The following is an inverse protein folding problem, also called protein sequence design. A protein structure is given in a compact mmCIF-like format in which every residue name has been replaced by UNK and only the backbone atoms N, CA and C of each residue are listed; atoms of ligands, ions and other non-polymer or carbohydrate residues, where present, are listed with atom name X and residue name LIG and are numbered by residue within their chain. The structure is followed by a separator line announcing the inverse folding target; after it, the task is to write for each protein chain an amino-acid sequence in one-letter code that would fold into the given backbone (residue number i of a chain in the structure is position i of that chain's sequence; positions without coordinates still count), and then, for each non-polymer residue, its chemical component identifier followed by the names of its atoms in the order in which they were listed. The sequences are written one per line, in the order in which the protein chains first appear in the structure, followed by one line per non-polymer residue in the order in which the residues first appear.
data_IF_190224078143
#
_entry.id   IF_190224078143
#
_cell.length_a   1.000
_cell.length_b   1.000
_cell.length_c   1.000
_cell.angle_alpha   90.00
_cell.angle_beta   90.00
_cell.angle_gamma   90.00
#
_symmetry.space_group_name_H-M   'P 1'
#
loop_
_entity.id
_entity.type
_entity.pdbx_description
1 polymer ?
#
# COMPACT_ATOMS: atom_id res chain seq x y z
N UNK A 1 8.48 9.50 -7.77
CA UNK A 1 7.25 9.21 -8.67
C UNK A 1 5.87 8.87 -8.11
N UNK A 2 4.93 8.94 -8.52
CA UNK A 2 3.45 8.09 -8.38
C UNK A 2 3.87 6.62 -8.93
N UNK A 3 3.22 5.44 -8.12
CA UNK A 3 3.42 3.92 -8.34
C UNK A 3 2.28 3.76 -9.79
N UNK A 4 2.84 3.25 -10.91
CA UNK A 4 2.04 2.82 -12.04
C UNK A 4 1.23 2.14 -11.88
N UNK A 5 0.39 1.39 -12.32
CA UNK A 5 -0.23 0.14 -12.41
C UNK A 5 0.61 -0.92 -13.18
N UNK A 6 1.44 -0.40 -14.11
CA UNK A 6 2.36 -1.54 -15.07
C UNK A 6 3.54 -2.30 -13.81
N UNK A 7 4.07 -1.01 -12.99
CA UNK A 7 4.63 -1.72 -11.49
C UNK A 7 4.05 -2.51 -10.75
N UNK A 8 2.71 -2.33 -10.34
CA UNK A 8 2.14 -2.94 -9.13
C UNK A 8 0.34 -2.84 -9.50
N UNK A 9 0.08 -3.95 -10.30
CA UNK A 9 -1.59 -3.88 -10.93
C UNK A 9 -2.63 -3.71 -9.72
N UNK A 10 -2.25 -4.16 -8.82
CA UNK A 10 -3.23 -3.83 -7.42
C UNK A 10 -2.82 -2.80 -6.51
N UNK A 11 -1.99 -1.96 -6.45
CA UNK A 11 -1.61 -0.97 -5.78
C UNK A 11 -2.26 0.10 -5.35
N UNK A 12 -3.70 0.41 -6.50
CA UNK A 12 -4.55 0.93 -6.06
C UNK A 12 -5.70 0.45 -5.45
N UNK A 13 -5.96 -0.27 -5.54
CA UNK A 13 -7.16 -1.40 -4.81
C UNK A 13 -6.84 -1.32 -2.82
N UNK A 14 -5.41 -1.46 -3.01
CA UNK A 14 -4.80 -1.69 -1.77
C UNK A 14 -4.72 -0.36 -0.84
N UNK A 15 -3.87 1.05 -1.64
CA UNK A 15 -3.79 2.35 -1.05
C UNK A 15 -5.07 2.80 -1.47
N UNK A 16 -5.75 2.97 -0.61
CA UNK A 16 -6.71 4.08 -0.41
C UNK A 16 -6.06 5.81 -0.96
N UNK A 17 -5.19 6.27 -0.47
CA UNK A 17 -4.84 7.47 -0.69
C UNK A 17 -3.37 7.71 -0.91
N UNK A 18 -2.94 7.70 -2.43
CA UNK A 18 -1.54 7.41 -2.76
C UNK A 18 -0.94 8.89 -2.94
N UNK A 19 0.52 8.92 -2.13
CA UNK A 19 1.35 9.85 -2.36
C UNK A 19 2.62 9.57 -2.19
N UNK A 20 3.26 10.43 -2.82
CA UNK A 20 5.06 10.24 -3.50
C UNK A 20 6.08 11.31 -3.35
N UNK A 21 6.98 11.15 -2.76
CA UNK A 21 7.73 12.52 -2.85
C UNK A 21 7.92 13.53 -4.06
N UNK A 22 7.61 13.21 -5.87
CA UNK A 22 7.23 13.77 -6.31
C UNK A 22 6.30 14.84 -6.38
N UNK A 23 5.01 14.28 -6.38
CA UNK A 23 3.42 14.93 -6.05
C UNK A 23 3.91 15.72 -4.58
N UNK A 24 4.19 15.64 -3.76
CA UNK A 24 4.76 16.66 -2.81
C UNK A 24 6.14 17.74 -2.93
N UNK A 25 6.82 17.19 -3.92
CA UNK A 25 7.46 18.24 -4.18
C UNK A 25 7.56 19.20 -5.41
N UNK A 26 5.75 18.89 -5.69
CA UNK A 26 5.16 19.62 -7.08
C UNK A 26 4.33 20.49 -6.19
N UNK A 27 3.89 20.10 -5.11
CA UNK A 27 2.99 20.91 -4.04
C UNK A 27 3.51 21.87 -3.10
N UNK A 28 4.52 21.43 -3.05
CA UNK A 28 5.87 22.43 -2.55
C UNK A 28 5.87 23.48 -3.49
N UNK A 29 6.45 23.66 -4.88
CA UNK A 29 6.69 24.32 -5.90
C UNK A 29 5.68 24.95 -5.65
N UNK A 30 4.14 24.62 -5.89
CA UNK A 30 3.12 25.17 -6.28
C UNK A 30 2.36 26.18 -5.07
N UNK A 31 2.95 26.17 -4.12
CA UNK A 31 2.67 26.74 -2.14
C UNK A 31 1.53 26.32 -2.34
N UNK A 32 1.28 24.90 -2.47
CA UNK A 32 -0.25 24.09 -2.18
C UNK A 32 -0.16 24.08 -0.33
N UNK A 33 0.89 23.57 0.04
CA UNK A 33 1.43 23.45 1.89
C UNK A 33 0.74 24.90 2.11
N UNK A 34 -0.30 25.31 3.55
CA UNK A 34 -0.71 26.22 3.95
C UNK A 34 0.05 26.00 5.41
N UNK A 35 0.75 24.84 5.59
CA UNK A 35 1.88 25.00 6.60
C UNK A 35 2.70 23.91 7.01
N UNK A 36 3.84 23.68 7.56
CA UNK A 36 4.86 22.35 7.53
C UNK A 36 3.58 21.23 8.40
N UNK A 37 2.67 21.31 8.84
CA UNK A 37 1.96 20.58 9.29
C UNK A 37 1.04 19.56 8.03
N UNK A 38 0.68 20.15 7.03
CA UNK A 38 0.20 19.19 6.08
C UNK A 38 1.28 18.80 5.27
N UNK A 39 2.66 19.27 4.79
CA UNK A 39 4.00 19.14 4.37
C UNK A 39 4.09 17.81 5.22
N UNK A 40 3.92 17.58 6.39
CA UNK A 40 4.38 16.22 7.43
C UNK A 40 2.94 15.39 7.56
N UNK A 41 1.59 15.39 7.32
CA UNK A 41 1.05 14.85 6.92
C UNK A 41 0.85 14.08 5.55
N UNK A 42 1.64 14.11 4.84
CA UNK A 42 1.92 13.51 3.11
C UNK A 42 3.05 13.34 3.21
N UNK A 43 4.03 13.67 4.03
CA UNK A 43 5.19 12.62 4.71
C UNK A 43 4.64 11.73 5.16
N UNK A 44 3.86 11.72 6.53
CA UNK A 44 3.26 10.37 6.78
C UNK A 44 3.01 9.32 6.33
N UNK A 45 1.78 10.05 4.81
CA UNK A 45 1.26 9.54 4.20
C UNK A 45 2.06 8.10 3.81
N UNK A 46 3.19 8.91 3.16
CA UNK A 46 4.10 8.06 2.00
C UNK A 46 4.89 6.75 2.69
N UNK A 47 4.93 7.19 3.97
CA UNK A 47 5.65 5.56 4.94
C UNK A 47 4.65 5.06 5.43
N UNK A 48 2.85 5.45 5.33
CA UNK A 48 1.84 4.76 5.84
C UNK A 48 1.89 3.44 4.74
N UNK A 49 1.54 4.39 3.28
CA UNK A 49 1.67 3.17 2.18
C UNK A 49 2.76 2.17 2.19
N UNK A 50 3.87 2.87 2.25
CA UNK A 50 5.18 1.67 2.00
C UNK A 50 4.81 0.96 2.27
N UNK A 51 4.71 0.71 4.38
CA UNK A 51 4.22 -0.54 5.44
C UNK A 51 3.13 -0.87 4.98
N UNK A 52 1.99 -0.62 4.25
CA UNK A 52 0.87 -1.16 3.99
C UNK A 52 1.11 -2.41 2.93
N UNK A 53 1.28 -1.54 1.57
CA UNK A 53 1.78 -2.43 0.55
C UNK A 53 3.53 -3.84 0.64
N UNK A 54 4.05 -3.03 1.40
CA UNK A 54 5.12 -3.80 0.97
C UNK A 54 5.20 -4.81 2.25
N UNK A 55 5.76 -5.87 1.87
CA UNK A 55 6.08 -6.99 2.56
C UNK A 55 7.34 -6.97 3.88
N UNK A 56 6.86 -7.38 4.97
CA UNK A 56 8.18 -7.07 5.81
C UNK A 56 9.69 -7.64 5.40
N UNK A 57 10.32 -6.43 5.79
CA UNK A 57 11.93 -7.20 5.17
C UNK A 57 12.41 -6.65 3.91
N UNK A 58 11.23 -6.40 3.19
CA UNK A 58 11.81 -5.61 2.04
C UNK A 58 12.80 -5.07 1.98
N UNK A 59 13.44 -4.30 0.55
CA UNK A 59 14.31 -3.57 0.67
C UNK A 59 13.36 -2.42 0.72
N UNK A 60 12.50 -1.86 -0.24
CA UNK A 60 11.37 -0.58 0.30
C UNK A 60 11.42 -0.20 1.76
N UNK A 61 10.95 -1.30 2.63
CA UNK A 61 10.78 -0.77 4.10
C UNK A 61 12.30 -0.45 4.38
N UNK A 62 13.14 -1.20 4.19
CA UNK A 62 14.57 -0.91 4.68
C UNK A 62 14.75 0.43 4.50
N UNK A 63 14.94 0.75 3.34
CA UNK A 63 14.98 2.74 2.63
C UNK A 63 13.88 3.47 3.48
N UNK A 64 12.67 3.09 3.41
CA UNK A 64 11.93 3.99 4.33
C UNK A 64 12.41 4.27 5.66
N UNK A 65 12.45 3.27 6.63
CA UNK A 65 13.21 3.32 7.38
C UNK A 65 14.32 4.29 8.19
N UNK A 66 15.32 4.40 6.83
CA UNK A 66 16.45 5.51 6.74
C UNK A 66 15.95 6.20 6.24
N UNK A 67 15.48 6.93 5.35
CA UNK A 67 14.18 8.15 4.93
C UNK A 67 13.78 8.62 6.14
N UNK A 68 12.67 7.90 6.99
CA UNK A 68 12.53 8.76 8.31
C UNK A 68 13.00 9.50 9.04
N UNK A 69 14.38 8.36 9.58
CA UNK A 69 15.79 8.62 10.43
C UNK A 69 15.42 9.96 9.75
N UNK A 70 16.47 10.06 8.70
CA UNK A 70 16.65 10.76 8.25
C UNK A 70 16.06 12.09 7.79
N UNK A 71 14.46 12.22 7.74
CA UNK A 71 13.89 13.48 7.84
C UNK A 71 13.65 13.82 9.42
N UNK A 72 13.49 13.33 10.38
CA UNK A 72 13.72 13.51 11.54
C UNK A 72 14.61 14.30 12.40
N UNK A 73 16.10 14.15 11.60
CA UNK A 73 17.11 14.91 11.87
C UNK A 73 17.31 15.89 11.02
N UNK A 74 16.94 16.15 9.67
CA UNK A 74 16.44 17.40 9.00
C UNK A 74 15.48 18.51 9.94
N UNK A 75 14.37 17.52 10.50
CA UNK A 75 13.03 18.83 10.92
C UNK A 75 14.09 19.49 12.58
N UNK A 76 14.47 18.50 13.48
CA UNK A 76 15.40 18.98 14.72
C UNK A 76 16.16 19.64 14.10
N UNK A 77 17.06 19.92 13.09
CA UNK A 77 18.02 20.71 12.72
C UNK A 77 17.42 22.51 12.29
N UNK A 78 16.22 22.28 11.26
CA UNK A 78 15.48 23.05 10.32
C UNK A 78 14.17 23.62 11.04
N UNK A 79 13.52 22.77 11.24
CA UNK A 79 12.07 23.11 11.88
C UNK A 79 11.91 22.44 13.42
N UNK A 80 12.58 22.96 14.56
CA UNK A 80 12.54 22.37 15.71
C UNK A 80 11.48 22.68 16.72
N UNK A 81 10.15 23.47 15.84
CA UNK A 81 9.04 23.51 16.70
C UNK A 81 7.76 22.84 16.07
N UNK A 82 8.55 22.04 15.14
CA UNK A 82 7.50 20.97 14.17
C UNK A 82 7.50 19.58 14.33
N UNK A 83 7.66 19.05 15.61
CA UNK A 83 8.24 17.83 16.15
C UNK A 83 7.17 16.61 15.05
N UNK A 84 8.03 15.47 14.54
CA UNK A 84 7.28 14.45 13.83
C UNK A 84 7.25 13.41 14.50
N UNK A 85 6.00 12.80 15.15
CA UNK A 85 5.40 11.64 15.24
C UNK A 85 5.01 11.12 14.96
N UNK A 86 4.49 9.86 14.30
CA UNK A 86 4.51 8.92 13.36
C UNK A 86 4.23 7.45 14.25
N UNK A 87 2.34 7.38 14.53
CA UNK A 87 1.89 5.74 15.14
C UNK A 87 2.41 5.14 14.60
N UNK A 88 3.09 4.21 14.74
CA UNK A 88 2.96 2.41 14.10
C UNK A 88 1.49 2.15 14.47
N UNK A 89 0.97 1.51 13.59
CA UNK A 89 -0.31 1.14 13.85
C UNK A 89 -0.02 -0.50 14.09
N UNK A 90 -0.50 -1.20 14.99
CA UNK A 90 -0.99 -2.26 15.09
C UNK A 90 -1.20 -3.22 14.17
N UNK A 91 -0.47 -4.00 13.53
CA UNK A 91 -1.23 -4.49 12.40
C UNK A 91 -2.61 -5.58 12.43
N UNK A 92 -3.36 -5.31 11.62
CA UNK A 92 -4.70 -6.58 11.50
C UNK A 92 -3.55 -7.78 10.69
N UNK A 93 -4.55 -8.82 11.02
CA UNK A 93 -3.46 -10.26 10.83
C UNK A 93 -2.90 -10.19 9.09
N UNK A 94 -1.58 -9.70 8.44
CA UNK A 94 -1.62 -10.21 6.73
C UNK A 94 -2.37 -12.06 6.67
N UNK A 95 -2.84 -11.58 5.76
CA UNK A 95 -3.34 -12.47 4.61
C UNK A 95 -4.98 -12.55 4.53
N UNK A 96 -5.57 -11.81 3.43
CA UNK A 96 -6.55 -12.41 2.64
C UNK A 96 -6.34 -13.88 2.66
N UNK A 97 -7.70 -14.40 2.42
CA UNK A 97 -7.31 -15.81 2.12
C UNK A 97 -7.03 -15.69 0.53
N UNK A 98 -6.37 -17.02 0.70
CA UNK A 98 -5.92 -17.46 -1.12
C UNK A 98 -7.64 -17.85 -1.68
N UNK A 99 -8.21 -17.43 -1.98
CA UNK A 99 -9.34 -18.31 -2.83
C UNK A 99 -9.20 -19.78 -3.86
N UNK A 100 -8.94 -20.21 -3.32
CA UNK A 100 -8.17 -21.93 -3.60
C UNK A 100 -9.81 -22.30 -4.53
N UNK A 101 -10.54 -21.59 -5.40
CA UNK A 101 -11.44 -21.69 -5.51
C UNK A 101 -11.83 -22.00 -7.26
N UNK A 102 -10.58 -22.64 -8.05
CA UNK A 102 -10.82 -23.08 -9.64
C UNK A 102 -10.79 -24.71 -9.44
N UNK A 103 -12.66 -24.54 -9.91
CA UNK A 103 -13.05 -25.33 -10.97
C UNK A 103 -14.73 -25.71 -10.42
N UNK A 104 -15.30 -25.43 -11.46
CA UNK A 104 -16.41 -25.95 -12.92
C UNK A 104 -16.09 -25.77 -13.98
N UNK A 105 -16.39 -26.96 -14.87
CA UNK A 105 -17.48 -28.00 -14.76
C UNK A 105 -17.47 -29.48 -14.66
N UNK A 106 -18.75 -29.88 -14.70
CA UNK A 106 -19.72 -30.55 -15.68
C UNK A 106 -20.76 -31.49 -15.17
N UNK A 107 -22.15 -31.72 -15.76
CA UNK A 107 -23.14 -31.97 -15.35
C UNK A 107 -24.08 -33.69 -15.11
N UNK A 108 -24.49 -33.76 -14.22
CA UNK A 108 -24.82 -34.86 -13.85
C UNK A 108 -26.35 -35.47 -14.92
N UNK A 109 -25.99 -36.31 -16.22
CA UNK A 109 -27.11 -36.66 -16.88
C UNK A 109 -26.53 -38.60 -16.60
N UNK A 110 -27.03 -39.46 -16.30
CA UNK A 110 -27.09 -40.86 -16.26
C UNK A 110 -28.05 -41.67 -17.02
N UNK A 111 -26.90 -41.84 -17.66
CA UNK A 111 -27.62 -43.33 -19.22
C UNK A 111 -28.56 -44.14 -18.67
N UNK A 112 -29.54 -44.40 -18.96
CA UNK A 112 -30.28 -45.69 -18.46
C UNK A 112 -30.33 -46.57 -19.82
N UNK A 113 -29.69 -47.36 -19.86
CA UNK A 113 -29.33 -48.40 -20.80
C UNK A 113 -30.84 -49.39 -20.63
N UNK A 114 -31.69 -49.38 -21.80
CA UNK A 114 -31.73 -50.61 -22.28
C UNK A 114 -32.00 -52.11 -21.30
N UNK A 115 -33.39 -52.01 -21.02
CA UNK A 115 -33.83 -53.56 -20.95
C UNK A 115 -34.31 -54.17 -22.03
N UNK A 116 -33.83 -55.31 -22.65
CA UNK A 116 -34.30 -56.14 -23.16
C UNK A 116 -35.42 -56.94 -23.08
N UNK A 117 -36.60 -57.13 -23.27
CA UNK A 117 -37.66 -58.58 -23.06
C UNK A 117 -37.47 -59.59 -24.43
N UNK A 118 -38.03 -60.36 -23.62
CA UNK A 118 -38.11 -62.17 -24.87
C UNK A 118 -39.22 -61.71 -25.61
#
# INVERSE_FOLDING_TARGET
EPVTRDEAEDYYDVIAHPMDFQTMQNKCSCASYRSVQEFLTDMKQVFTNAELYNCRGSHVLTCMVKTEQCLVALLHKHLPGHPYVRRKRKKFPDQLPEDEGDSEPEPVGQSRGRRQKK
#
